data_IF_256523316100
#
_entry.id   IF_256523316100
#
_cell.length_a   1.000
_cell.length_b   1.000
_cell.length_c   1.000
_cell.angle_alpha   90.00
_cell.angle_beta   90.00
_cell.angle_gamma   90.00
#
_symmetry.space_group_name_H-M   'P 1'
#
loop_
_entity.id
_entity.type
_entity.pdbx_description
1 polymer ?
#
# COMPACT_ATOMS: atom_id res chain seq x y z
N UNK A 1 -18.73 -7.17 10.36
CA UNK A 1 -18.59 -5.50 9.89
C UNK A 1 -19.79 -6.24 8.42
N UNK A 2 -20.66 -5.10 8.04
CA UNK A 2 -21.77 -5.15 7.34
C UNK A 2 -20.56 -4.32 5.34
N UNK A 3 -20.70 -5.25 4.71
CA UNK A 3 -19.30 -4.94 3.65
C UNK A 3 -20.19 -4.01 2.92
N UNK A 4 -19.49 -2.48 2.58
CA UNK A 4 -20.69 -1.49 1.76
C UNK A 4 -20.31 -2.34 -0.10
N UNK A 5 -21.22 -2.75 -0.44
CA UNK A 5 -21.04 -3.06 -1.52
C UNK A 5 -20.52 -1.83 -2.98
N UNK A 6 -19.16 -1.57 -3.32
CA UNK A 6 -18.72 -0.77 -4.42
C UNK A 6 -18.42 -1.44 -5.57
N UNK A 7 -17.88 -0.93 -6.83
CA UNK A 7 -18.04 -1.11 -8.17
C UNK A 7 -16.34 -0.80 -8.13
N UNK A 8 -15.21 -2.01 -8.21
CA UNK A 8 -14.10 -1.20 -8.04
C UNK A 8 -13.23 -1.41 -9.54
N UNK A 9 -12.68 -0.82 -10.15
CA UNK A 9 -12.31 -0.53 -11.53
C UNK A 9 -10.56 -1.05 -11.17
N UNK A 10 -10.27 -1.93 -12.07
CA UNK A 10 -9.15 -2.70 -12.50
C UNK A 10 -7.96 -1.17 -13.01
N UNK A 11 -6.71 -1.05 -13.13
CA UNK A 11 -6.17 -0.13 -12.79
C UNK A 11 -4.77 -0.53 -13.26
N UNK A 12 -4.26 0.14 -14.41
CA UNK A 12 -2.90 -0.61 -14.90
C UNK A 12 -2.11 0.25 -14.31
N UNK A 13 -0.74 0.40 -13.09
CA UNK A 13 0.40 0.55 -13.14
C UNK A 13 1.63 0.44 -13.35
N UNK A 14 2.73 1.24 -13.74
CA UNK A 14 3.69 1.57 -14.41
C UNK A 14 3.61 0.66 -15.63
N UNK A 15 2.69 1.93 -16.57
CA UNK A 15 2.58 1.08 -18.15
C UNK A 15 2.11 -0.10 -18.64
N UNK A 16 1.40 -0.79 -17.06
CA UNK A 16 0.64 -2.17 -17.25
C UNK A 16 1.37 -3.44 -16.50
N UNK A 17 2.38 -2.71 -16.00
CA UNK A 17 3.30 -4.06 -15.50
C UNK A 17 3.00 -4.62 -14.41
N UNK A 18 1.92 -3.96 -13.62
CA UNK A 18 1.12 -3.87 -12.49
C UNK A 18 -0.65 -3.38 -12.52
N UNK A 19 -1.23 -4.36 -12.15
CA UNK A 19 -2.68 -4.73 -12.19
C UNK A 19 -3.38 -4.71 -10.88
N UNK A 20 -3.99 -3.55 -10.64
CA UNK A 20 -4.62 -3.48 -9.30
C UNK A 20 -6.13 -3.31 -9.35
N UNK A 21 -7.35 -3.48 -8.68
CA UNK A 21 -8.79 -3.07 -8.12
C UNK A 21 -8.24 -2.04 -7.46
N UNK A 22 -8.85 -0.79 -7.70
CA UNK A 22 -9.02 0.34 -7.27
C UNK A 22 -10.71 0.87 -7.04
N UNK A 23 -10.93 1.69 -6.02
CA UNK A 23 -12.37 2.87 -6.46
C UNK A 23 -12.30 3.33 -7.57
N UNK A 24 -13.52 3.35 -7.94
CA UNK A 24 -14.17 3.53 -9.68
C UNK A 24 -13.55 5.26 -9.76
N UNK A 25 -13.53 5.91 -8.92
CA UNK A 25 -13.96 7.44 -8.72
C UNK A 25 -12.84 7.97 -8.01
N UNK A 26 -11.46 7.83 -8.86
CA UNK A 26 -10.08 8.11 -8.62
C UNK A 26 -9.60 8.80 -9.22
N UNK A 27 -8.73 9.38 -9.17
CA UNK A 27 -7.72 10.72 -10.53
C UNK A 27 -6.30 9.90 -10.18
N UNK A 28 -5.64 10.31 -11.33
CA UNK A 28 -4.22 10.01 -11.45
C UNK A 28 -3.66 11.49 -11.09
N UNK A 29 -2.74 11.85 -10.03
CA UNK A 29 -2.22 12.94 -9.52
C UNK A 29 -0.97 13.47 -10.76
N UNK A 30 -0.56 11.89 -11.59
CA UNK A 30 0.09 12.59 -12.83
C UNK A 30 -0.45 12.97 -13.81
N UNK A 31 -1.50 13.12 -13.97
CA UNK A 31 -2.11 14.06 -15.78
C UNK A 31 -2.71 15.22 -14.58
N UNK A 32 -1.96 16.28 -14.32
CA UNK A 32 -2.16 17.09 -13.47
C UNK A 32 -0.73 17.32 -12.82
N UNK A 33 0.72 16.68 -11.95
CA UNK A 33 1.61 17.56 -11.68
C UNK A 33 2.46 16.04 -11.72
N UNK A 34 3.62 16.14 -11.82
CA UNK A 34 5.26 15.56 -12.33
C UNK A 34 4.74 14.54 -10.60
N UNK A 35 4.98 13.21 -10.58
CA UNK A 35 4.89 12.27 -10.28
C UNK A 35 6.60 11.43 -9.86
N UNK A 36 6.96 11.10 -8.83
CA UNK A 36 8.48 10.46 -9.65
C UNK A 36 8.42 9.20 -10.44
N UNK A 37 9.35 8.16 -10.98
CA UNK A 37 8.92 7.57 -12.29
C UNK A 37 8.50 5.80 -11.26
N UNK A 38 9.23 5.72 -9.72
CA UNK A 38 9.11 4.93 -9.17
C UNK A 38 7.56 5.42 -8.27
N UNK A 39 6.51 5.78 -8.46
CA UNK A 39 5.37 6.36 -7.60
C UNK A 39 4.57 6.05 -8.60
N UNK A 40 2.95 5.71 -8.55
CA UNK A 40 1.91 5.66 -8.99
C UNK A 40 0.98 6.48 -7.41
N UNK A 41 0.66 7.75 -8.09
CA UNK A 41 -0.24 8.61 -7.15
C UNK A 41 -1.81 9.02 -7.06
N UNK A 42 -2.77 8.50 -6.69
CA UNK A 42 -4.25 8.80 -6.88
C UNK A 42 -4.74 9.48 -5.43
N UNK A 43 -5.79 10.04 -6.00
CA UNK A 43 -6.70 10.71 -5.18
C UNK A 43 -8.30 10.72 -5.02
N UNK A 44 -9.12 10.06 -4.16
CA UNK A 44 -10.23 10.13 -4.29
C UNK A 44 -10.83 11.80 -4.47
N UNK A 45 -12.18 11.73 -5.26
CA UNK A 45 -12.51 13.23 -5.12
C UNK A 45 -14.16 13.24 -5.20
N UNK A 46 -14.48 13.71 -4.26
CA UNK A 46 -15.90 14.06 -3.93
C UNK A 46 -16.37 15.05 -4.74
N UNK A 47 -17.44 15.04 -5.90
CA UNK A 47 -18.32 15.66 -6.85
C UNK A 47 -18.11 16.96 -7.03
N UNK A 48 -16.94 17.76 -6.14
CA UNK A 48 -17.07 19.27 -6.43
C UNK A 48 -16.14 19.99 -7.29
N UNK A 49 -15.24 19.26 -8.15
CA UNK A 49 -14.29 19.99 -9.41
C UNK A 49 -14.24 19.44 -10.75
N UNK A 50 -15.51 19.27 -11.14
CA UNK A 50 -15.79 19.45 -12.65
C UNK A 50 -16.68 20.90 -12.78
N UNK A 51 -15.69 21.60 -13.73
CA UNK A 51 -16.14 22.59 -14.12
C UNK A 51 -17.66 22.57 -14.82
N UNK A 52 -17.83 21.37 -15.59
CA UNK A 52 -19.09 20.95 -16.04
C UNK A 52 -20.08 20.95 -15.51
N UNK A 53 -20.95 22.28 -14.81
CA UNK A 53 -21.90 22.85 -13.90
C UNK A 53 -23.09 22.40 -14.91
N UNK A 54 -23.26 21.81 -15.90
CA UNK A 54 -24.23 22.00 -16.60
C UNK A 54 -25.35 21.01 -16.78
N UNK A 55 -25.02 19.42 -16.75
CA UNK A 55 -25.91 18.57 -17.03
C UNK A 55 -26.31 17.32 -16.66
N UNK A 56 -25.72 17.11 -14.79
CA UNK A 56 -25.82 16.09 -14.04
C UNK A 56 -25.78 16.35 -12.79
N UNK A 57 -27.18 16.26 -12.67
CA UNK A 57 -28.11 16.64 -10.94
C UNK A 57 -27.87 15.12 -10.68
N UNK A 58 -26.48 14.32 -10.70
CA UNK A 58 -26.33 13.39 -10.25
C UNK A 58 -26.17 13.21 -8.45
N UNK A 59 -27.31 12.87 -7.96
CA UNK A 59 -26.83 12.69 -6.26
C UNK A 59 -25.74 12.58 -5.77
N UNK A 60 -25.22 12.64 -5.07
CA UNK A 60 -24.05 11.93 -4.62
C UNK A 60 -23.62 10.99 -3.92
N UNK A 61 -23.08 9.78 -4.05
CA UNK A 61 -22.94 8.17 -4.01
C UNK A 61 -22.69 7.89 -2.40
N UNK A 62 -23.27 7.50 -1.71
CA UNK A 62 -22.40 7.39 -0.48
C UNK A 62 -21.25 6.98 -0.02
N UNK A 63 -20.44 5.85 -1.64
CA UNK A 63 -19.23 6.19 -1.31
C UNK A 63 -18.35 7.33 -1.74
N UNK A 64 -18.69 7.73 -2.22
CA UNK A 64 -18.00 9.48 -2.45
C UNK A 64 -17.79 10.22 -1.18
N UNK A 65 -18.76 10.59 -0.85
CA UNK A 65 -18.61 10.84 0.68
C UNK A 65 -17.82 10.43 2.15
N UNK A 66 -18.02 9.09 1.64
CA UNK A 66 -16.89 8.25 2.61
C UNK A 66 -15.72 7.63 2.25
N UNK A 67 -14.90 7.96 1.09
CA UNK A 67 -13.75 8.30 0.62
C UNK A 67 -13.00 9.70 0.16
N UNK A 68 -13.82 10.78 0.87
CA UNK A 68 -13.49 11.86 0.67
C UNK A 68 -12.30 11.97 1.20
N UNK A 69 -11.22 12.82 0.79
CA UNK A 69 -9.93 12.97 1.08
C UNK A 69 -8.69 11.77 1.36
N UNK A 70 -9.29 10.60 0.65
CA UNK A 70 -8.63 9.60 0.82
C UNK A 70 -7.49 10.23 -0.46
N UNK A 71 -6.60 9.73 -0.28
CA UNK A 71 -4.84 9.83 -0.84
C UNK A 71 -4.21 7.62 -1.19
N UNK A 72 -3.86 7.40 -2.08
CA UNK A 72 -3.20 6.32 -2.37
C UNK A 72 -2.29 6.25 -3.52
N UNK A 73 -1.00 5.28 -2.61
CA UNK A 73 0.52 5.83 -3.23
C UNK A 73 1.00 4.67 -3.35
N UNK A 74 1.10 3.72 -4.67
CA UNK A 74 2.05 2.77 -4.97
C UNK A 74 3.12 3.41 -5.31
N UNK A 75 4.22 2.93 -4.70
CA UNK A 75 6.06 2.86 -4.38
C UNK A 75 7.01 1.82 -4.51
N UNK A 76 7.88 1.89 -5.52
CA UNK A 76 8.10 0.88 -5.95
C UNK A 76 9.96 1.17 -5.36
N UNK A 77 10.37 0.58 -4.29
CA UNK A 77 11.89 0.88 -3.42
C UNK A 77 13.07 -0.32 -3.25
N UNK A 78 13.97 0.15 -3.13
CA UNK A 78 14.88 -0.56 -2.62
C UNK A 78 14.49 -1.53 -1.72
N UNK A 79 14.76 -3.01 -1.15
CA UNK A 79 14.49 -3.99 -0.36
C UNK A 79 15.54 -3.20 1.15
N UNK A 80 14.83 -3.02 2.15
CA UNK A 80 14.95 -2.51 3.08
C UNK A 80 15.90 -3.64 3.86
N UNK A 81 16.78 -3.96 4.58
CA UNK A 81 17.38 -5.14 5.30
C UNK A 81 17.94 -4.14 6.15
N UNK A 82 17.43 -3.97 7.85
CA UNK A 82 17.38 -3.21 8.79
C UNK A 82 18.65 -3.62 9.64
N UNK A 83 19.64 -4.78 8.83
CA UNK A 83 21.21 -4.53 9.75
C UNK A 83 22.20 -3.65 8.97
N UNK A 84 21.54 -2.96 8.29
CA UNK A 84 21.81 -1.91 7.43
C UNK A 84 21.95 -0.71 8.53
N UNK A 85 21.22 -0.70 9.57
CA UNK A 85 20.59 0.33 10.07
C UNK A 85 20.81 -0.09 11.25
N UNK A 86 21.68 -0.15 12.08
CA UNK A 86 21.63 -0.28 13.49
C UNK A 86 21.04 0.75 14.69
N UNK A 87 20.91 2.09 13.75
CA UNK A 87 20.77 2.95 15.05
C UNK A 87 18.87 2.62 15.47
N UNK A 88 18.26 2.42 13.63
CA UNK A 88 16.59 1.99 13.81
C UNK A 88 16.43 0.90 15.02
N UNK A 89 17.41 0.22 14.55
CA UNK A 89 17.11 -1.25 15.40
C UNK A 89 17.56 -1.19 17.53
N UNK A 90 18.43 -0.20 17.67
CA UNK A 90 18.64 0.35 19.11
C UNK A 90 17.49 1.06 19.27
N UNK A 91 17.12 1.71 18.59
CA UNK A 91 15.57 2.80 19.03
C UNK A 91 14.11 1.64 19.06
N UNK A 92 14.08 0.96 18.56
CA UNK A 92 12.86 0.03 18.31
C UNK A 92 13.24 -1.41 18.39
N UNK A 93 14.07 -1.85 19.67
CA UNK A 93 14.20 -2.78 20.21
C UNK A 93 13.04 -3.94 20.08
N UNK A 94 12.91 -4.62 19.40
CA UNK A 94 11.39 -6.02 19.72
C UNK A 94 11.15 -5.94 21.42
N UNK A 95 10.00 -5.57 21.75
CA UNK A 95 9.93 -6.28 22.98
C UNK A 95 9.87 -7.80 23.22
N UNK A 96 11.02 -8.03 23.94
CA UNK A 96 11.28 -9.10 24.90
C UNK A 96 10.77 -10.35 24.06
N UNK A 97 9.71 -10.49 23.68
CA UNK A 97 8.73 -11.50 23.35
C UNK A 97 8.57 -12.59 22.38
N UNK A 98 9.33 -11.90 21.09
CA UNK A 98 9.54 -12.00 19.56
C UNK A 98 10.98 -12.19 19.21
N UNK A 99 11.76 -13.69 19.73
CA UNK A 99 13.08 -14.09 19.50
C UNK A 99 13.03 -13.93 17.58
N UNK A 100 12.06 -13.02 16.82
CA UNK A 100 12.35 -13.24 15.25
C UNK A 100 13.50 -12.26 15.00
N UNK A 101 14.19 -12.61 13.96
CA UNK A 101 15.40 -11.93 13.67
C UNK A 101 15.45 -10.40 13.12
N UNK A 102 16.64 -9.84 13.46
CA UNK A 102 16.57 -9.04 12.36
C UNK A 102 15.95 -8.16 11.26
N UNK A 103 15.09 -9.08 10.54
CA UNK A 103 14.62 -8.70 9.51
C UNK A 103 13.21 -9.41 9.12
N UNK A 104 12.51 -9.84 10.34
CA UNK A 104 11.22 -10.32 10.16
C UNK A 104 10.47 -9.57 9.54
N UNK A 105 9.23 -10.14 8.83
CA UNK A 105 8.12 -8.84 7.89
C UNK A 105 7.72 -7.76 8.91
N UNK A 106 7.24 -8.33 10.27
CA UNK A 106 6.73 -7.40 11.23
C UNK A 106 7.55 -6.07 11.56
N UNK A 107 8.75 -6.42 11.52
CA UNK A 107 9.85 -4.96 11.94
C UNK A 107 10.07 -4.05 10.52
N UNK A 108 10.00 -5.10 9.16
CA UNK A 108 10.04 -4.87 8.25
C UNK A 108 8.82 -3.37 7.80
N UNK A 109 7.91 -3.55 8.05
CA UNK A 109 7.02 -3.11 7.72
C UNK A 109 6.31 -1.75 8.77
N UNK A 110 7.07 -2.11 9.82
CA UNK A 110 7.05 -0.91 11.37
C UNK A 110 8.25 0.22 10.66
N UNK A 111 9.66 -0.52 9.97
CA UNK A 111 10.39 0.27 9.34
C UNK A 111 9.66 1.46 8.52
N UNK A 112 8.73 0.48 7.62
CA UNK A 112 8.27 1.53 6.52
C UNK A 112 6.95 2.43 7.01
N UNK A 113 6.48 2.22 7.97
CA UNK A 113 5.05 2.74 8.37
C UNK A 113 6.10 4.00 9.25
N UNK A 114 7.13 3.64 9.85
CA UNK A 114 8.17 5.12 10.85
C UNK A 114 8.59 6.00 10.18
N UNK A 115 9.27 5.47 8.70
CA UNK A 115 9.71 6.19 7.55
C UNK A 115 8.67 7.66 7.04
N UNK A 116 7.88 6.68 6.80
CA UNK A 116 6.32 7.63 6.29
C UNK A 116 6.70 8.64 7.44
N UNK A 117 6.04 8.42 8.51
CA UNK A 117 5.71 9.09 9.46
C UNK A 117 7.17 10.53 9.69
N UNK A 118 8.11 9.97 9.84
CA UNK A 118 9.48 11.08 9.71
C UNK A 118 9.20 11.73 8.63
N UNK A 119 8.68 11.28 7.20
CA UNK A 119 8.36 12.57 5.91
C UNK A 119 7.77 13.22 6.21
N UNK A 120 6.46 12.95 7.08
CA UNK A 120 5.34 13.58 7.18
C UNK A 120 5.68 14.85 8.62
N UNK A 121 6.69 14.52 9.32
CA UNK A 121 7.23 15.19 10.31
C UNK A 121 6.17 15.17 11.49
N UNK A 122 5.66 13.98 11.80
CA UNK A 122 4.43 13.07 12.14
C UNK A 122 5.52 13.56 14.15
N UNK A 123 4.43 14.30 15.08
CA UNK A 123 4.82 14.24 16.64
C UNK A 123 4.46 12.83 17.11
N UNK A 124 3.42 12.12 16.06
CA UNK A 124 2.89 10.72 17.23
C UNK A 124 2.95 9.60 15.83
N UNK A 125 3.68 8.49 15.94
CA UNK A 125 2.97 7.26 15.02
C UNK A 125 2.77 6.22 15.66
N UNK A 126 1.55 5.54 15.28
CA UNK A 126 1.02 4.55 16.39
C UNK A 126 0.67 3.59 15.37
N UNK A 127 1.30 2.40 15.23
CA UNK A 127 0.50 0.85 14.31
C UNK A 127 -0.57 0.45 15.49
N UNK A 128 -1.73 -0.03 14.36
CA UNK A 128 -2.75 -0.25 15.76
C UNK A 128 -2.94 -1.87 15.69
N UNK A 129 -3.00 -2.45 14.00
CA UNK A 129 -2.81 -3.68 13.86
C UNK A 129 -1.77 -4.12 12.78
N UNK A 130 -1.14 -5.29 12.64
CA UNK A 130 -0.43 -5.70 11.98
C UNK A 130 -0.84 -6.91 11.21
N UNK A 131 -1.14 -7.38 10.16
CA UNK A 131 -1.49 -8.57 9.62
C UNK A 131 -0.74 -9.36 8.48
N UNK A 132 0.16 -10.84 8.92
CA UNK A 132 1.10 -11.26 8.42
C UNK A 132 -0.22 -12.63 7.60
N UNK A 133 0.77 -12.16 6.18
CA UNK A 133 0.01 -13.46 5.31
C UNK A 133 0.15 -14.64 5.78
N UNK A 134 -0.57 -16.09 5.25
CA UNK A 134 -0.08 -17.54 5.99
C UNK A 134 0.30 -18.48 5.38
N UNK A 135 1.13 -17.72 4.04
CA UNK A 135 2.32 -18.43 4.03
C UNK A 135 4.07 -17.64 4.09
N UNK A 136 4.54 -17.18 5.42
CA UNK A 136 5.69 -17.19 5.46
C UNK A 136 6.69 -17.26 4.72
N UNK A 137 6.74 -18.56 4.05
CA UNK A 137 7.67 -18.86 2.79
C UNK A 137 8.24 -17.87 1.84
N UNK A 138 6.94 -17.24 1.45
CA UNK A 138 6.96 -16.40 0.41
C UNK A 138 8.18 -15.04 0.31
N UNK A 139 8.54 -14.68 2.05
CA UNK A 139 9.53 -13.55 1.96
C UNK A 139 10.70 -14.44 1.89
N UNK A 140 10.61 -15.30 0.83
CA UNK A 140 12.42 -15.23 0.38
C UNK A 140 12.75 -14.72 -0.91
N UNK A 141 11.82 -15.72 -1.71
CA UNK A 141 11.83 -15.29 -3.40
C UNK A 141 10.31 -15.17 -3.39
N UNK A 142 9.95 -14.62 -4.66
CA UNK A 142 8.24 -14.67 -5.07
C UNK A 142 8.27 -15.57 -5.51
N UNK A 143 6.75 -16.49 -4.80
CA UNK A 143 6.61 -17.99 -5.18
C UNK A 143 6.23 -18.56 -6.90
N UNK A 144 6.85 -19.38 -7.03
CA UNK A 144 6.46 -20.13 -8.13
C UNK A 144 4.80 -20.12 -8.40
N UNK A 145 4.46 -19.74 -9.69
CA UNK A 145 3.21 -20.35 -10.36
C UNK A 145 3.28 -22.03 -10.08
N UNK A 146 1.71 -22.17 -9.81
CA UNK A 146 1.65 -23.38 -9.32
C UNK A 146 1.09 -24.57 -10.39
N UNK A 147 1.98 -24.21 -11.74
CA UNK A 147 1.98 -25.13 -12.49
C UNK A 147 3.31 -26.23 -12.70
N UNK A 148 4.08 -26.04 -11.81
CA UNK A 148 4.70 -26.85 -11.27
C UNK A 148 4.54 -27.73 -10.43
N UNK A 149 3.64 -28.48 -10.78
CA UNK A 149 3.87 -30.35 -10.46
C UNK A 149 4.23 -30.95 -11.05
N UNK A 150 5.30 -31.81 -10.30
CA UNK A 150 6.03 -32.78 -11.47
C UNK A 150 5.20 -33.74 -12.74
N UNK A 151 5.48 -33.73 -13.92
CA UNK A 151 5.58 -34.63 -14.83
C UNK A 151 5.66 -33.89 -16.24
N UNK A 152 6.05 -32.95 -16.64
CA UNK A 152 6.07 -31.98 -17.39
C UNK A 152 7.96 -32.39 -17.77
N UNK A 153 8.63 -32.67 -19.24
CA UNK A 153 9.63 -33.13 -19.44
C UNK A 153 10.35 -31.40 -19.43
N UNK A 154 11.45 -31.69 -19.36
CA UNK A 154 12.57 -30.22 -19.61
C UNK A 154 12.21 -29.62 -20.73
N UNK A 155 11.86 -28.90 -21.20
CA UNK A 155 11.78 -28.54 -22.32
C UNK A 155 13.06 -27.47 -22.19
N UNK A 156 13.95 -27.48 -23.11
CA UNK A 156 15.47 -27.46 -23.51
C UNK A 156 15.44 -25.50 -23.93
N UNK A 157 14.96 -24.64 -23.43
CA UNK A 157 14.72 -23.81 -23.23
C UNK A 157 15.57 -22.64 -22.71
N UNK A 158 17.27 -22.33 -22.57
CA UNK A 158 17.92 -21.78 -22.27
C UNK A 158 17.37 -20.26 -21.88
N UNK A 159 16.14 -20.25 -21.72
CA UNK A 159 15.55 -18.42 -21.85
C UNK A 159 14.71 -18.67 -20.35
N UNK A 160 14.70 -20.10 -19.42
CA UNK A 160 13.65 -20.34 -18.55
C UNK A 160 13.37 -18.93 -17.89
N UNK A 161 12.34 -18.07 -17.91
CA UNK A 161 11.94 -17.30 -17.06
C UNK A 161 11.11 -18.23 -15.90
N UNK A 162 11.40 -18.30 -14.92
CA UNK A 162 10.82 -18.81 -13.91
C UNK A 162 9.00 -17.91 -13.51
N UNK A 163 8.18 -19.11 -14.29
CA UNK A 163 6.79 -17.86 -13.87
C UNK A 163 6.71 -17.92 -12.55
N UNK A 164 6.27 -16.32 -11.96
CA UNK A 164 6.81 -15.96 -10.51
C UNK A 164 4.86 -15.15 -10.34
N UNK A 165 4.56 -15.93 -9.27
CA UNK A 165 3.58 -15.25 -8.45
C UNK A 165 3.23 -14.61 -8.01
N UNK A 166 2.76 -13.14 -7.85
CA UNK A 166 2.57 -12.07 -6.94
C UNK A 166 2.56 -12.77 -5.40
N UNK A 167 3.84 -12.38 -4.57
CA UNK A 167 3.05 -12.81 -2.87
C UNK A 167 2.19 -12.04 -2.46
N UNK A 168 1.64 -12.78 -1.65
CA UNK A 168 0.48 -11.74 -0.41
C UNK A 168 1.32 -11.19 0.50
N UNK A 169 0.96 -9.65 1.08
CA UNK A 169 2.00 -8.40 1.08
C UNK A 169 1.78 -9.13 2.94
N UNK A 170 2.64 -8.17 4.10
CA UNK A 170 2.12 -7.60 5.56
C UNK A 170 1.45 -6.24 5.25
N UNK A 171 0.59 -6.43 6.15
CA UNK A 171 -0.44 -5.40 6.39
C UNK A 171 -0.38 -4.72 7.12
N UNK A 172 -0.54 -3.43 7.46
CA UNK A 172 -0.70 -2.52 8.95
C UNK A 172 -1.72 -1.39 8.70
N UNK A 173 -2.26 -1.42 9.92
CA UNK A 173 -2.91 -0.08 9.94
C UNK A 173 -2.63 0.54 11.21
N UNK A 174 -2.21 2.12 10.90
CA UNK A 174 -2.15 2.98 12.14
C UNK A 174 -2.77 4.33 12.03
N UNK A 175 -2.01 5.02 13.04
CA UNK A 175 -2.32 6.67 13.25
C UNK A 175 -1.16 7.14 13.21
N UNK A 176 -0.90 8.28 12.69
CA UNK A 176 -0.03 9.25 12.89
C UNK A 176 -0.49 10.84 13.00
N UNK A 177 -0.14 11.36 13.74
CA UNK A 177 -0.45 13.00 14.13
C UNK A 177 0.12 14.07 13.66
N UNK A 178 -0.08 14.57 12.40
CA UNK A 178 0.85 15.75 11.86
C UNK A 178 0.61 17.01 12.50
N UNK A 179 1.16 18.10 13.01
CA UNK A 179 0.94 19.31 13.16
C UNK A 179 1.78 20.46 12.52
N UNK A 180 1.34 21.31 11.81
CA UNK A 180 2.06 21.88 10.61
C UNK A 180 2.85 23.18 11.84
N UNK A 181 4.21 23.39 10.82
CA UNK A 181 4.85 24.50 11.74
C UNK A 181 4.57 25.53 12.24
N UNK A 182 3.84 25.86 13.64
CA UNK A 182 3.16 26.82 14.02
C UNK A 182 1.78 26.61 14.63
N UNK A 183 1.32 25.12 14.22
CA UNK A 183 -0.44 25.48 14.88
C UNK A 183 -0.10 24.17 16.43
N UNK A 184 -1.27 25.02 16.94
CA UNK A 184 -1.18 24.08 18.78
C UNK A 184 -2.17 22.69 18.01
N UNK A 185 -3.02 23.20 16.92
CA UNK A 185 -3.64 21.83 16.72
C UNK A 185 -2.95 20.22 15.89
N UNK A 186 -2.91 19.59 16.04
CA UNK A 186 -2.33 18.54 15.63
C UNK A 186 -3.79 17.61 14.63
N UNK A 187 -3.07 17.30 13.27
CA UNK A 187 -4.38 16.52 12.69
C UNK A 187 -3.72 14.68 12.76
N UNK A 188 -5.14 14.23 13.08
CA UNK A 188 -4.58 12.75 12.66
C UNK A 188 -4.76 12.27 11.91
N UNK A 189 -3.94 11.32 11.13
CA UNK A 189 -4.13 10.82 9.86
C UNK A 189 -4.19 9.21 9.52
N UNK A 190 -5.22 8.52 9.60
CA UNK A 190 -5.21 7.23 9.19
C UNK A 190 -4.48 6.40 8.16
N UNK A 191 -3.45 5.64 8.30
CA UNK A 191 -2.95 5.01 7.54
C UNK A 191 -3.33 3.60 7.37
N UNK A 192 -3.29 3.26 5.90
CA UNK A 192 -3.30 1.78 5.81
C UNK A 192 -2.26 1.07 5.02
N UNK A 193 -1.11 0.19 5.06
CA UNK A 193 0.40 0.27 4.16
C UNK A 193 0.41 -1.56 3.61
N UNK A 194 0.62 -1.70 3.09
CA UNK A 194 0.62 -3.10 2.62
C UNK A 194 2.01 -3.04 2.01
N UNK A 195 2.95 -4.31 2.34
CA UNK A 195 4.20 -4.27 1.93
C UNK A 195 4.15 -5.52 0.74
N UNK A 196 4.91 -5.83 0.03
CA UNK A 196 5.25 -6.87 -0.97
C UNK A 196 6.64 -7.18 -0.87
N UNK A 197 7.33 -8.02 -0.36
CA UNK A 197 8.60 -8.35 -0.43
C UNK A 197 9.17 -9.22 -1.61
N UNK A 198 9.89 -8.47 -2.82
CA UNK A 198 10.33 -8.99 -3.77
C UNK A 198 11.91 -9.73 -3.79
N UNK A 199 11.70 -10.13 -2.56
CA UNK A 199 13.30 -10.88 -2.08
C UNK A 199 14.14 -11.38 -3.50
N UNK A 200 15.43 -11.01 -4.17
CA UNK A 200 16.22 -11.67 -5.39
C UNK A 200 15.61 -11.03 -6.32
N UNK A 201 14.51 -10.24 -6.22
CA UNK A 201 13.81 -9.59 -7.86
C UNK A 201 14.25 -7.80 -7.94
N UNK A 202 15.32 -7.92 -9.26
CA UNK A 202 15.91 -6.19 -9.19
C UNK A 202 16.71 -5.94 -8.00
N UNK A 203 17.22 -4.36 -8.31
CA UNK A 203 18.42 -4.11 -7.62
C UNK A 203 19.17 -4.55 -7.84
N UNK A 204 19.87 -5.15 -9.26
CA UNK A 204 20.89 -6.08 -9.53
C UNK A 204 20.51 -7.67 -8.23
N UNK A 205 19.43 -7.95 -7.84
CA UNK A 205 19.08 -9.25 -7.69
C UNK A 205 19.15 -9.43 -5.45
N UNK A 206 19.36 -8.01 -5.30
CA UNK A 206 19.13 -7.61 -3.74
C UNK A 206 17.62 -7.37 -3.54
N UNK A 207 16.79 -7.34 -4.40
CA UNK A 207 15.20 -7.09 -4.26
C UNK A 207 14.67 -5.75 -4.14
N UNK A 208 13.20 -5.71 -4.33
CA UNK A 208 12.43 -4.52 -4.54
C UNK A 208 11.58 -4.89 -2.61
N UNK A 209 11.19 -3.82 -2.59
CA UNK A 209 9.84 -3.48 -1.72
C UNK A 209 8.75 -2.90 -2.48
N UNK A 210 7.89 -3.48 -2.96
CA UNK A 210 6.49 -2.81 -3.48
C UNK A 210 5.74 -2.13 -2.22
N UNK A 211 5.26 -1.11 -1.92
CA UNK A 211 4.44 -0.66 -1.30
C UNK A 211 3.18 0.08 -1.44
N UNK A 212 1.94 0.34 -1.08
CA UNK A 212 0.66 1.00 -1.23
C UNK A 212 0.22 0.99 0.25
N UNK A 213 0.32 2.47 0.09
CA UNK A 213 -0.64 3.50 1.00
C UNK A 213 -1.62 3.83 1.13
N UNK A 214 -2.27 3.64 1.92
CA UNK A 214 -3.95 4.67 1.68
C UNK A 214 -3.73 5.68 3.04
N UNK A 215 -4.15 6.87 2.63
CA UNK A 215 -3.82 8.09 3.61
C UNK A 215 -5.40 8.64 3.68
N UNK A 216 -5.98 8.68 5.12
CA UNK A 216 -7.34 9.45 5.42
C UNK A 216 -7.11 10.17 6.36
N UNK A 217 -7.45 11.45 6.00
CA UNK A 217 -6.91 12.32 7.25
C UNK A 217 -8.72 12.31 8.13
N UNK A 218 -8.35 12.76 9.32
CA UNK A 218 -9.24 13.01 10.43
C UNK A 218 -9.22 14.37 10.57
N UNK A 219 -10.29 15.07 9.80
CA UNK A 219 -10.92 16.08 10.36
C UNK A 219 -11.32 16.61 11.57
N UNK A 220 -10.67 17.41 12.34
CA UNK A 220 -11.75 17.63 13.32
C UNK A 220 -13.64 18.27 13.16
N UNK A 221 -13.94 18.57 12.32
CA UNK A 221 -14.97 19.32 12.08
C UNK A 221 -15.66 17.79 11.41
N UNK A 222 -14.99 16.53 11.44
CA UNK A 222 -16.24 15.97 10.47
C UNK A 222 -17.21 15.44 11.50
N UNK A 223 -18.46 14.65 11.17
CA UNK A 223 -19.34 13.82 11.94
C UNK A 223 -18.18 12.45 12.83
N UNK A 224 -18.59 12.65 13.33
CA UNK A 224 -17.76 10.87 14.23
C UNK A 224 -18.36 9.69 13.69
N UNK A 225 -19.77 9.77 13.70
CA UNK A 225 -20.73 8.50 12.50
C UNK A 225 -20.22 8.61 11.47
N UNK A 226 -20.39 9.13 10.37
CA UNK A 226 -19.74 9.34 9.68
C UNK A 226 -18.25 9.18 8.93
N UNK A 227 -17.60 9.95 9.65
CA UNK A 227 -15.69 9.17 9.67
C UNK A 227 -15.45 7.90 10.13
N UNK A 228 -16.26 7.33 11.33
CA UNK A 228 -16.25 6.16 11.27
C UNK A 228 -16.37 5.15 10.14
N UNK A 229 -17.95 5.45 9.51
CA UNK A 229 -18.09 4.62 8.62
C UNK A 229 -16.60 5.22 6.71
N UNK A 230 -16.20 6.11 7.26
CA UNK A 230 -14.88 6.30 5.77
C UNK A 230 -14.14 5.67 6.21
N UNK A 231 -13.82 5.20 7.62
CA UNK A 231 -12.83 4.18 8.09
C UNK A 231 -12.85 2.73 7.46
N UNK A 232 -14.48 2.17 8.12
CA UNK A 232 -14.12 1.11 7.44
C UNK A 232 -14.40 0.79 6.01
N UNK A 233 -15.38 1.93 5.81
CA UNK A 233 -15.31 1.53 4.06
C UNK A 233 -13.68 1.42 3.77
N UNK A 234 -12.49 2.32 3.70
CA UNK A 234 -11.74 2.15 3.67
C UNK A 234 -10.44 1.54 3.66
N UNK A 235 -10.78 0.58 5.05
CA UNK A 235 -10.28 -0.61 5.37
C UNK A 235 -10.73 -1.31 4.13
N UNK A 236 -12.09 -1.55 3.60
CA UNK A 236 -12.51 -2.80 3.30
C UNK A 236 -12.26 -2.76 1.47
N UNK A 237 -11.88 -1.28 0.95
CA UNK A 237 -11.13 -0.97 -0.23
C UNK A 237 -9.55 -1.07 0.14
N UNK A 238 -8.89 -1.28 0.65
CA UNK A 238 -7.69 -1.29 1.18
C UNK A 238 -7.42 -2.83 0.95
N UNK A 239 -8.28 -3.69 2.20
CA UNK A 239 -8.40 -5.31 1.65
C UNK A 239 -8.23 -5.71 0.58
N UNK A 240 -9.00 -5.29 -0.51
CA UNK A 240 -9.59 -5.49 -1.62
C UNK A 240 -8.35 -5.06 -2.66
N UNK A 241 -7.49 -3.91 -2.31
CA UNK A 241 -6.62 -3.44 -3.45
C UNK A 241 -5.53 -3.91 -3.20
N UNK A 242 -4.79 -4.13 -1.95
CA UNK A 242 -3.48 -4.95 -1.22
C UNK A 242 -3.76 -6.81 -1.63
N UNK A 243 -5.49 -7.28 -2.01
CA UNK A 243 -5.68 -8.76 -2.26
C UNK A 243 -5.90 -8.74 -4.16
N UNK A 244 -5.83 -7.70 -4.65
CA UNK A 244 -6.20 -8.07 -6.29
C UNK A 244 -4.56 -7.48 -6.78
N UNK A 245 -3.96 -6.99 -6.32
CA UNK A 245 -2.53 -6.46 -6.89
C UNK A 245 -1.84 -7.58 -7.43
N UNK A 246 -2.09 -7.44 -8.83
CA UNK A 246 -0.84 -8.64 -9.83
C UNK A 246 0.52 -7.99 -10.32
N UNK A 247 1.33 -8.79 -10.42
CA UNK A 247 2.44 -8.32 -11.32
C UNK A 247 2.15 -9.05 -12.31
N UNK A 248 2.15 -7.91 -13.23
CA UNK A 248 2.01 -9.06 -14.92
C UNK A 248 3.43 -8.76 -15.72
N UNK A 249 4.17 -7.98 -15.73
CA UNK A 249 5.55 -8.23 -16.24
C UNK A 249 6.66 -8.08 -14.64
N UNK A 250 7.33 -8.98 -14.81
CA UNK A 250 8.16 -8.29 -13.69
C UNK A 250 10.02 -8.34 -14.45
N UNK A 251 9.80 -7.27 -15.60
CA UNK A 251 11.04 -6.66 -16.44
C UNK A 251 10.83 -5.60 -15.35
N UNK A 252 9.93 -5.20 -15.29
CA UNK A 252 9.36 -3.88 -14.61
C UNK A 252 10.79 -3.69 -13.18
N UNK A 253 11.23 -4.73 -12.46
CA UNK A 253 12.00 -4.68 -11.79
C UNK A 253 13.88 -4.92 -12.10
N UNK A 254 13.41 -5.17 -13.42
CA UNK A 254 15.38 -5.82 -13.85
C UNK A 254 16.59 -4.81 -13.77
#
# INVERSE_FOLDING_TARGET
MSTIPYKAKQVQLFGGAITIDLPPKIIDVSTFRQVPDSQEVFISTSSRDSSDEQLHQGARTTEDELTKDLSMIIEVLELVDLRNDPEYLQQNHPDDDDNDCDNHPKSIIKYHFDSLAHDNSSKLATIKSITMPKDRRQFTEPPATVAAQANDPPSDDESGMKTRRTPEPVKCYGLQSVAKFNEAESHDVHIWLALWRLNGIGNQGRGTDLVLTFNLPHLSSADPVHFQQSVEFTDQIFQQAARSLHIADWSLFA
#
